data_IF_962452808427
#
_entry.id   IF_962452808427
#
_cell.length_a   1.000
_cell.length_b   1.000
_cell.length_c   1.000
_cell.angle_alpha   90.00
_cell.angle_beta   90.00
_cell.angle_gamma   90.00
#
_symmetry.space_group_name_H-M   'P 1'
#
loop_
_entity.id
_entity.type
_entity.pdbx_description
1 polymer ?
#
# COMPACT_ATOMS: atom_id res chain seq x y z
N UNK A 1 -33.04 2.05 -22.61
CA UNK A 1 -32.18 1.34 -22.56
C UNK A 1 -30.70 2.39 -22.69
N UNK A 2 -30.06 1.92 -21.57
CA UNK A 2 -29.28 3.08 -21.88
C UNK A 2 -27.75 2.63 -22.80
N UNK A 3 -27.27 3.33 -23.59
CA UNK A 3 -26.23 2.84 -24.34
C UNK A 3 -25.14 3.14 -23.53
N UNK A 4 -24.28 1.85 -22.66
CA UNK A 4 -23.43 2.11 -21.88
C UNK A 4 -22.37 2.17 -23.13
N UNK A 5 -21.82 3.64 -23.55
CA UNK A 5 -20.83 3.93 -24.72
C UNK A 5 -19.96 2.88 -23.71
N UNK A 6 -19.45 1.99 -24.56
CA UNK A 6 -17.57 1.38 -24.41
C UNK A 6 -16.54 2.21 -24.39
N UNK A 7 -16.62 3.24 -23.46
CA UNK A 7 -15.31 4.04 -23.56
C UNK A 7 -14.28 2.89 -23.89
N UNK A 8 -13.40 3.20 -24.93
CA UNK A 8 -12.49 2.38 -25.03
C UNK A 8 -11.47 2.28 -24.08
N UNK A 9 -11.78 1.37 -23.05
CA UNK A 9 -10.51 1.08 -22.45
C UNK A 9 -9.38 0.63 -23.14
N UNK A 10 -8.09 1.40 -22.69
CA UNK A 10 -6.89 1.27 -23.71
C UNK A 10 -6.62 -0.44 -23.63
N UNK A 11 -5.41 -0.62 -24.32
CA UNK A 11 -4.67 -2.29 -24.15
C UNK A 11 -4.52 -2.21 -22.81
N UNK A 12 -5.25 -1.75 -21.29
CA UNK A 12 -5.09 -2.65 -20.16
C UNK A 12 -6.22 -3.54 -19.93
N UNK A 13 -7.49 -2.98 -20.84
CA UNK A 13 -8.19 -3.90 -20.48
C UNK A 13 -8.18 -5.55 -20.98
N UNK A 14 -7.37 -5.77 -22.06
CA UNK A 14 -6.23 -6.72 -22.73
C UNK A 14 -5.78 -7.79 -21.18
N UNK A 15 -5.10 -6.82 -20.69
CA UNK A 15 -3.91 -6.98 -19.76
C UNK A 15 -4.80 -7.87 -18.34
N UNK A 16 -5.99 -7.43 -18.13
CA UNK A 16 -6.66 -7.63 -16.94
C UNK A 16 -6.85 -8.79 -16.53
N UNK A 17 -6.66 -9.82 -17.31
CA UNK A 17 -6.44 -11.31 -17.05
C UNK A 17 -4.97 -11.67 -16.38
N UNK A 18 -3.93 -10.68 -17.35
CA UNK A 18 -2.57 -11.19 -16.42
C UNK A 18 -2.08 -10.75 -15.47
N UNK A 19 -2.54 -9.57 -15.00
CA UNK A 19 -2.67 -8.82 -13.74
C UNK A 19 -3.28 -9.33 -12.81
N UNK A 20 -4.49 -9.96 -12.60
CA UNK A 20 -4.83 -10.51 -11.85
C UNK A 20 -4.15 -12.37 -11.40
N UNK A 21 -3.97 -12.75 -12.75
CA UNK A 21 -3.25 -13.71 -12.71
C UNK A 21 -1.58 -13.87 -11.66
N UNK A 22 -0.87 -12.39 -11.71
CA UNK A 22 0.11 -12.05 -11.05
C UNK A 22 -0.10 -12.58 -9.99
N UNK A 23 -1.56 -11.65 -8.83
CA UNK A 23 -1.63 -11.59 -8.03
C UNK A 23 -2.11 -12.68 -7.41
N UNK A 24 -2.85 -13.88 -7.61
CA UNK A 24 -2.89 -14.70 -7.67
C UNK A 24 -1.95 -16.42 -7.28
N UNK A 25 -1.03 -15.55 -8.23
CA UNK A 25 0.44 -16.31 -8.00
C UNK A 25 1.40 -15.76 -6.99
N UNK A 26 0.80 -14.96 -6.49
CA UNK A 26 2.05 -14.29 -4.98
C UNK A 26 2.01 -15.65 -4.14
N UNK A 27 3.23 -16.12 -3.32
CA UNK A 27 3.56 -16.33 -2.45
C UNK A 27 2.06 -16.05 -1.47
N UNK A 28 2.10 -17.20 -0.39
CA UNK A 28 1.01 -17.07 0.61
C UNK A 28 2.28 -16.72 1.68
N UNK A 29 2.22 -15.64 2.40
CA UNK A 29 3.46 -14.89 3.35
C UNK A 29 3.03 -14.79 4.59
N UNK A 30 1.36 -14.84 4.64
CA UNK A 30 1.19 -14.91 6.07
C UNK A 30 0.67 -16.61 6.47
N UNK A 31 1.25 -16.99 8.01
CA UNK A 31 0.77 -17.99 8.43
C UNK A 31 -0.33 -17.69 9.89
N UNK A 32 -0.15 -16.56 10.31
CA UNK A 32 -1.23 -16.27 11.45
C UNK A 32 -1.46 -14.38 11.09
N UNK A 33 -3.05 -13.93 10.97
CA UNK A 33 -3.48 -12.80 11.39
C UNK A 33 -4.54 -12.68 12.42
N UNK A 34 -4.20 -12.00 13.21
CA UNK A 34 -5.19 -11.42 14.41
C UNK A 34 -5.58 -9.87 14.32
N UNK A 35 -6.81 -9.60 13.95
CA UNK A 35 -7.38 -7.72 14.28
C UNK A 35 -7.77 -7.76 15.10
N UNK A 36 -7.63 -6.51 15.77
CA UNK A 36 -8.15 -6.29 16.81
C UNK A 36 -9.12 -4.92 16.78
N UNK A 37 -9.91 -4.77 17.61
CA UNK A 37 -11.11 -3.31 17.77
C UNK A 37 -10.09 -2.17 17.43
N UNK A 38 -10.51 -1.73 16.82
CA UNK A 38 -9.69 0.15 16.43
C UNK A 38 -9.60 1.09 17.28
N UNK A 39 -8.48 1.18 18.37
CA UNK A 39 -8.38 2.54 19.55
C UNK A 39 -7.65 3.27 18.66
N UNK A 40 -8.12 4.34 18.70
CA UNK A 40 -7.19 5.56 18.14
C UNK A 40 -5.95 6.13 18.93
N UNK A 41 -5.04 6.56 19.41
CA UNK A 41 -4.06 7.02 20.57
C UNK A 41 -3.36 8.05 19.68
N UNK A 42 -3.47 9.10 20.53
CA UNK A 42 -3.19 10.31 20.27
C UNK A 42 -2.04 10.74 20.93
N UNK A 43 -1.10 11.18 20.18
CA UNK A 43 0.38 11.50 20.92
C UNK A 43 0.75 12.76 20.99
N UNK A 44 0.86 13.55 22.10
CA UNK A 44 1.12 14.73 21.92
C UNK A 44 2.68 15.01 22.51
N UNK A 45 3.31 13.82 23.34
CA UNK A 45 4.87 14.02 24.03
C UNK A 45 4.83 12.20 23.64
N UNK A 46 6.13 12.05 22.87
CA UNK A 46 6.93 10.25 22.66
C UNK A 46 7.32 9.91 24.37
N UNK A 47 6.40 9.22 24.74
CA UNK A 47 6.28 8.22 26.09
C UNK A 47 7.33 7.02 26.12
N UNK A 48 7.31 6.20 24.79
CA UNK A 48 7.72 5.40 24.77
C UNK A 48 8.34 5.13 23.53
N UNK A 49 9.01 3.42 22.96
CA UNK A 49 10.02 3.49 21.91
C UNK A 49 8.90 3.52 20.61
N UNK A 50 8.04 2.96 20.64
CA UNK A 50 6.82 2.76 19.94
C UNK A 50 6.78 4.10 19.33
N UNK A 51 6.21 4.77 19.77
CA UNK A 51 5.58 6.81 19.75
C UNK A 51 6.86 7.26 19.15
N UNK A 52 8.29 6.78 19.66
CA UNK A 52 8.91 7.20 19.09
C UNK A 52 9.83 6.86 17.79
N UNK A 53 9.13 5.67 17.26
CA UNK A 53 9.77 4.90 16.55
C UNK A 53 8.37 5.19 15.18
N UNK A 54 7.44 5.83 15.89
CA UNK A 54 6.33 6.08 14.96
C UNK A 54 6.59 7.48 14.49
N UNK A 55 6.74 8.43 15.15
CA UNK A 55 7.24 9.66 15.06
C UNK A 55 8.31 9.88 14.25
N UNK A 56 9.16 9.29 14.38
CA UNK A 56 10.40 9.74 13.09
C UNK A 56 10.64 8.80 12.56
N UNK A 57 9.67 7.67 11.56
CA UNK A 57 8.87 7.94 10.59
C UNK A 57 8.02 9.03 9.58
N UNK A 58 7.18 9.32 10.26
CA UNK A 58 6.58 10.60 9.99
C UNK A 58 7.58 11.89 9.95
N UNK A 59 8.31 12.24 11.08
CA UNK A 59 9.39 13.08 10.64
C UNK A 59 10.11 13.19 9.29
N UNK A 60 10.56 11.95 9.23
CA UNK A 60 11.42 11.65 8.04
C UNK A 60 10.55 11.83 7.06
N UNK A 61 8.89 11.57 6.75
CA UNK A 61 8.59 12.21 5.09
C UNK A 61 8.41 13.28 5.30
N UNK A 62 7.90 14.10 6.11
CA UNK A 62 7.80 15.68 6.42
C UNK A 62 8.98 16.07 6.07
N UNK A 63 10.26 16.08 6.02
CA UNK A 63 11.53 16.35 5.74
C UNK A 63 11.60 16.57 4.18
N UNK A 64 11.27 15.32 3.96
CA UNK A 64 11.69 14.92 2.64
C UNK A 64 10.55 16.00 1.92
N UNK A 65 9.77 15.76 2.12
CA UNK A 65 8.71 16.98 1.58
C UNK A 65 8.68 18.53 1.90
N UNK A 66 9.02 18.74 2.84
CA UNK A 66 9.79 20.06 3.14
C UNK A 66 11.27 20.55 2.77
N UNK A 67 12.16 19.71 2.72
CA UNK A 67 13.04 19.73 2.18
C UNK A 67 13.72 20.57 3.97
N UNK A 68 13.15 20.43 4.67
CA UNK A 68 13.88 20.93 6.20
C UNK A 68 13.83 20.01 6.82
N UNK A 69 14.80 19.99 8.17
CA UNK A 69 14.60 19.01 9.04
C UNK A 69 13.37 19.21 10.21
N UNK A 70 12.62 17.85 10.09
CA UNK A 70 11.88 18.02 11.43
C UNK A 70 12.04 17.62 12.65
N UNK A 71 12.18 18.51 13.46
CA UNK A 71 12.67 17.98 15.18
C UNK A 71 11.36 18.15 15.41
N UNK A 72 10.46 18.02 15.46
CA UNK A 72 9.09 17.98 16.45
C UNK A 72 7.81 17.80 15.32
N UNK A 73 6.94 16.69 15.80
CA UNK A 73 5.56 17.13 14.98
C UNK A 73 4.69 17.39 16.42
N UNK A 74 3.67 18.46 15.95
CA UNK A 74 3.01 18.59 17.32
C UNK A 74 1.91 17.71 18.06
N UNK A 75 1.06 16.98 17.26
CA UNK A 75 0.97 15.35 17.76
C UNK A 75 0.27 14.94 16.59
N UNK A 76 0.91 13.67 16.26
CA UNK A 76 0.13 12.31 15.80
C UNK A 76 -1.14 11.02 16.41
N UNK A 77 -1.62 10.48 15.44
CA UNK A 77 -2.71 9.56 15.86
C UNK A 77 -1.93 8.33 15.36
N UNK A 78 -2.32 7.23 16.01
CA UNK A 78 -2.01 5.77 15.60
C UNK A 78 -2.96 5.06 15.83
N UNK A 79 -3.26 3.86 15.44
CA UNK A 79 -4.19 2.87 15.88
C UNK A 79 -3.43 1.40 15.59
N UNK A 80 -3.43 0.25 16.03
CA UNK A 80 -3.14 -0.86 16.31
C UNK A 80 -4.09 -1.85 15.15
N UNK A 81 -3.32 -2.56 13.90
CA UNK A 81 -5.18 -2.56 13.11
C UNK A 81 -4.69 -4.25 13.72
N UNK A 82 -4.01 -5.05 13.07
CA UNK A 82 -2.87 -6.45 13.58
C UNK A 82 -1.87 -6.94 14.22
N UNK A 83 -1.94 -7.80 14.55
CA UNK A 83 -0.14 -9.02 14.88
C UNK A 83 -0.96 -9.83 13.80
N UNK A 84 0.12 -9.99 13.64
CA UNK A 84 0.77 -11.42 12.37
C UNK A 84 1.99 -11.87 12.24
N UNK A 85 2.08 -13.19 12.16
CA UNK A 85 3.64 -13.94 11.33
C UNK A 85 3.83 -14.10 10.05
N UNK A 86 4.55 -13.38 9.85
CA UNK A 86 5.14 -13.42 8.20
C UNK A 86 6.39 -14.57 8.42
N UNK A 87 6.15 -15.53 7.11
CA UNK A 87 6.92 -16.52 6.74
C UNK A 87 8.20 -16.21 5.96
N UNK A 88 9.46 -16.65 5.98
CA UNK A 88 10.74 -16.47 4.96
C UNK A 88 9.66 -16.29 3.54
N UNK A 89 10.54 -16.00 2.78
CA UNK A 89 10.64 -15.95 1.34
C UNK A 89 11.21 -17.62 0.70
N UNK A 90 10.40 -18.64 0.11
CA UNK A 90 11.24 -19.87 -0.42
C UNK A 90 12.63 -19.80 -0.47
N UNK A 91 13.42 -20.77 -0.27
CA UNK A 91 14.43 -21.06 0.24
C UNK A 91 15.45 -20.58 0.85
N UNK A 92 14.97 -19.22 2.04
CA UNK A 92 15.33 -18.81 2.74
C UNK A 92 15.67 -19.37 4.25
N UNK A 93 16.08 -19.75 4.63
CA UNK A 93 16.65 -20.39 6.27
C UNK A 93 16.29 -19.21 7.06
N UNK A 94 15.07 -18.50 7.13
CA UNK A 94 15.26 -17.50 8.78
C UNK A 94 13.85 -17.75 9.79
N UNK A 95 13.97 -17.44 10.46
CA UNK A 95 12.97 -17.33 11.53
C UNK A 95 11.36 -16.96 10.86
N UNK A 96 10.32 -17.10 10.92
CA UNK A 96 8.96 -16.50 10.98
C UNK A 96 9.33 -14.82 11.77
N UNK A 97 8.61 -13.96 11.11
CA UNK A 97 8.58 -12.81 11.97
C UNK A 97 7.39 -12.36 12.58
N UNK A 98 7.16 -12.30 13.87
CA UNK A 98 6.35 -11.64 14.35
C UNK A 98 6.31 -10.02 14.70
N UNK A 99 5.05 -9.72 13.90
CA UNK A 99 4.91 -8.31 13.48
C UNK A 99 3.67 -7.71 13.68
N UNK A 100 3.34 -6.17 14.34
CA UNK A 100 1.73 -5.74 14.38
C UNK A 100 1.96 -4.57 13.08
N UNK A 101 1.36 -4.22 12.81
CA UNK A 101 0.49 -3.55 11.90
C UNK A 101 0.11 -1.91 12.49
N UNK A 102 0.72 -0.89 12.24
CA UNK A 102 -0.13 0.46 12.99
C UNK A 102 -0.45 0.82 11.56
N UNK A 103 -1.55 1.65 11.60
CA UNK A 103 -2.24 2.82 10.71
C UNK A 103 -1.68 4.46 11.37
N UNK A 104 -0.72 5.14 10.93
CA UNK A 104 -0.14 6.28 11.54
C UNK A 104 -0.51 7.41 10.28
N UNK A 105 -0.89 8.22 11.31
CA UNK A 105 -1.45 10.48 10.46
C UNK A 105 -1.51 10.87 11.53
N UNK A 106 -1.44 12.01 10.79
CA UNK A 106 -1.48 13.98 11.79
C UNK A 106 -2.56 14.43 10.52
N UNK A 107 -3.30 15.66 11.48
CA UNK A 107 -4.02 15.89 10.79
C UNK A 107 -3.09 17.29 10.70
N UNK A 108 -2.02 17.60 11.31
CA UNK A 108 -1.00 18.78 10.67
C UNK A 108 -0.37 18.04 9.34
N UNK A 109 -0.30 16.95 8.76
CA UNK A 109 0.59 16.72 7.26
C UNK A 109 -0.88 15.78 6.59
N UNK A 110 -1.38 17.15 5.73
CA UNK A 110 -2.16 16.69 5.16
C UNK A 110 -2.05 15.85 4.02
N UNK A 111 -2.86 14.90 4.07
CA UNK A 111 -2.82 13.69 2.63
C UNK A 111 -1.91 12.80 2.66
N UNK A 112 -1.46 12.35 4.14
CA UNK A 112 -0.85 11.41 3.73
C UNK A 112 -0.69 10.12 4.63
N UNK A 113 -0.91 9.25 4.80
CA UNK A 113 -1.02 8.07 5.56
C UNK A 113 0.16 7.23 5.68
N UNK A 114 0.17 6.50 6.78
CA UNK A 114 1.48 5.53 6.65
C UNK A 114 0.91 3.84 7.83
N UNK A 115 1.12 3.03 6.70
CA UNK A 115 1.28 1.63 7.34
C UNK A 115 2.30 1.00 7.92
N UNK A 116 2.76 1.34 8.85
CA UNK A 116 3.74 0.50 9.64
C UNK A 116 3.96 -0.63 10.00
N UNK A 117 4.97 -1.77 9.81
CA UNK A 117 5.02 -2.95 10.06
C UNK A 117 6.08 -2.81 11.48
N UNK A 118 5.89 -3.05 12.88
CA UNK A 118 6.44 -2.84 14.15
C UNK A 118 6.83 -4.47 14.55
N UNK A 119 8.35 -4.63 14.95
CA UNK A 119 8.25 -5.87 15.12
C UNK A 119 8.20 -6.09 17.30
N UNK A 120 8.19 -6.68 17.88
CA UNK A 120 7.58 -6.89 19.08
C UNK A 120 8.68 -5.82 20.16
N UNK A 121 10.25 -5.79 19.66
CA UNK A 121 11.00 -4.52 20.40
C UNK A 121 10.94 -3.17 19.94
N UNK A 122 9.38 -2.87 18.95
CA UNK A 122 9.57 -1.55 19.40
C UNK A 122 10.17 -1.26 17.85
N UNK A 123 10.63 -1.83 17.25
CA UNK A 123 11.37 -1.54 15.77
C UNK A 123 10.94 -1.42 14.69
N UNK A 124 10.99 -0.32 13.56
CA UNK A 124 10.26 -0.50 12.48
C UNK A 124 10.91 -1.72 11.26
N UNK A 125 10.21 -2.53 10.82
CA UNK A 125 10.81 -3.38 9.88
C UNK A 125 10.42 -2.55 8.40
N UNK A 126 9.16 -2.09 8.37
CA UNK A 126 9.12 -2.47 6.78
C UNK A 126 7.70 -1.00 7.31
N UNK A 127 7.59 -0.08 5.98
CA UNK A 127 6.02 1.08 5.97
C UNK A 127 5.88 0.97 4.73
N UNK A 128 5.08 0.94 4.43
CA UNK A 128 3.98 2.06 3.24
C UNK A 128 3.49 3.44 3.64
N UNK A 129 3.78 4.32 2.51
CA UNK A 129 3.08 5.60 2.47
C UNK A 129 2.22 5.81 1.22
N UNK A 130 1.12 6.35 1.92
CA UNK A 130 0.49 6.50 0.36
C UNK A 130 -0.65 7.90 1.34
N UNK A 131 -1.65 8.32 -0.38
CA UNK A 131 -2.59 9.13 0.21
C UNK A 131 -3.53 8.76 -0.37
N UNK A 132 -4.63 9.93 -0.56
CA UNK A 132 -6.30 9.58 -0.67
C UNK A 132 -6.06 10.57 -2.26
N UNK A 133 -6.46 10.58 -3.11
CA UNK A 133 -6.65 11.09 -3.74
C UNK A 133 -8.49 11.47 -4.64
N UNK A 134 -8.86 12.35 -4.83
CA UNK A 134 -10.30 12.21 -5.72
C UNK A 134 -10.13 12.12 -6.95
N UNK A 135 -9.48 12.94 -7.66
CA UNK A 135 -8.81 12.78 -8.96
C UNK A 135 -7.67 13.09 -9.50
N UNK A 136 -6.63 12.77 -10.84
CA UNK A 136 -5.57 12.88 -11.13
C UNK A 136 -5.51 13.13 -12.75
N UNK A 137 -5.14 13.66 -13.05
CA UNK A 137 -5.31 14.14 -14.78
C UNK A 137 -4.33 13.14 -15.58
N UNK A 138 -3.68 12.21 -15.10
CA UNK A 138 -2.99 11.19 -15.34
C UNK A 138 -3.25 10.10 -15.05
N UNK A 139 -4.26 9.85 -14.12
CA UNK A 139 -5.15 8.76 -14.07
C UNK A 139 -6.64 8.21 -14.58
N UNK A 140 -6.84 9.88 -15.18
CA UNK A 140 -7.80 9.67 -15.69
C UNK A 140 -8.33 8.65 -16.67
N UNK A 141 -7.39 7.98 -17.32
CA UNK A 141 -8.08 7.25 -18.58
C UNK A 141 -8.30 5.57 -17.59
N UNK A 142 -7.73 5.54 -16.13
CA UNK A 142 -8.31 4.54 -15.65
C UNK A 142 -9.23 4.59 -14.60
N UNK A 143 -9.56 5.57 -13.66
CA UNK A 143 -10.28 6.08 -12.65
C UNK A 143 -11.11 7.75 -13.11
N UNK A 144 -11.69 7.79 -14.07
CA UNK A 144 -12.24 9.18 -14.89
C UNK A 144 -12.94 9.71 -13.40
N UNK A 145 -12.83 10.33 -12.96
CA UNK A 145 -13.30 11.36 -11.52
C UNK A 145 -14.12 10.54 -10.63
N UNK A 146 -13.14 9.00 -10.08
CA UNK A 146 -12.94 8.28 -9.46
C UNK A 146 -12.20 8.31 -8.08
N UNK A 147 -12.49 8.48 -6.73
CA UNK A 147 -11.29 8.18 -5.85
C UNK A 147 -10.27 7.43 -5.92
N UNK A 148 -9.27 7.57 -5.60
CA UNK A 148 -8.08 6.26 -5.35
C UNK A 148 -7.26 6.67 -4.53
N UNK A 149 -6.65 5.96 -3.91
CA UNK A 149 -5.49 5.33 -2.96
C UNK A 149 -4.03 5.33 -4.11
N UNK A 150 -3.04 6.48 -3.92
CA UNK A 150 -1.78 6.74 -4.67
C UNK A 150 -0.99 6.22 -3.08
N UNK A 151 -0.19 5.13 -3.78
CA UNK A 151 1.20 4.55 -2.89
C UNK A 151 2.19 5.54 -3.27
N UNK A 152 2.94 6.39 -2.47
CA UNK A 152 3.74 7.28 -2.74
C UNK A 152 5.27 6.34 -2.58
N UNK A 153 5.18 5.29 -1.43
CA UNK A 153 6.58 4.27 -1.03
C UNK A 153 6.31 3.48 -0.65
N UNK A 154 6.90 2.30 -0.92
CA UNK A 154 7.05 1.22 0.07
C UNK A 154 8.28 0.99 0.42
N UNK A 155 9.07 0.30 1.88
CA UNK A 155 10.14 0.14 2.06
C UNK A 155 10.34 -0.62 3.36
N UNK A 156 11.37 -1.62 2.95
CA UNK A 156 11.32 -2.89 3.35
C UNK A 156 12.86 -2.67 4.26
N UNK A 157 13.28 -2.84 5.61
CA UNK A 157 14.53 -3.22 5.74
C UNK A 157 14.96 -4.53 5.50
N UNK A 158 14.14 -5.99 5.39
CA UNK A 158 13.97 -7.37 5.47
C UNK A 158 13.94 -7.49 4.04
N UNK A 159 13.94 -6.99 3.11
CA UNK A 159 13.49 -7.11 1.60
C UNK A 159 13.94 -8.55 1.34
N UNK A 160 15.35 -8.71 1.48
CA UNK A 160 16.28 -10.20 1.43
C UNK A 160 15.41 -11.59 1.89
N UNK A 161 14.66 -11.44 3.06
CA UNK A 161 14.55 -12.67 3.46
C UNK A 161 12.79 -12.69 3.24
N UNK A 162 12.53 -11.57 3.76
CA UNK A 162 10.75 -11.60 3.74
C UNK A 162 10.09 -10.49 2.70
N UNK A 163 8.93 -11.27 2.28
CA UNK A 163 8.10 -10.07 1.29
C UNK A 163 6.81 -9.33 1.43
N UNK A 164 7.90 -8.32 2.90
CA UNK A 164 6.94 -7.55 3.50
C UNK A 164 6.28 -6.33 2.34
N UNK A 165 7.03 -6.10 1.18
CA UNK A 165 5.97 -5.08 0.64
C UNK A 165 4.85 -5.52 -0.08
N UNK A 166 4.51 -6.93 -0.08
CA UNK A 166 3.68 -7.77 -0.46
C UNK A 166 2.42 -7.77 0.60
N UNK A 167 2.53 -7.84 1.76
CA UNK A 167 1.82 -7.27 3.02
C UNK A 167 1.25 -5.80 3.17
N UNK A 168 2.53 -5.08 2.79
CA UNK A 168 2.04 -3.84 2.67
C UNK A 168 0.94 -3.44 1.85
N UNK A 169 0.93 -3.81 0.56
CA UNK A 169 0.13 -3.78 -0.55
C UNK A 169 -1.06 -4.03 -0.23
N UNK A 170 -0.83 -5.25 0.05
CA UNK A 170 -2.15 -6.18 1.20
C UNK A 170 -3.12 -5.01 1.89
N UNK A 171 -2.21 -4.50 2.64
CA UNK A 171 -2.97 -3.25 3.72
C UNK A 171 -3.33 -2.06 3.23
N UNK A 172 -2.46 -1.60 2.26
CA UNK A 172 -3.15 -0.61 1.52
C UNK A 172 -4.74 -0.72 0.72
N UNK A 173 -4.47 -2.25 0.14
CA UNK A 173 -5.72 -2.52 -0.88
C UNK A 173 -6.61 -2.53 0.29
N UNK A 174 -6.59 -3.43 1.22
CA UNK A 174 -7.71 -3.21 2.37
C UNK A 174 -7.91 -2.18 2.52
N UNK A 175 -7.10 -0.86 3.22
CA UNK A 175 -7.52 0.17 3.62
C UNK A 175 -8.57 0.78 2.57
N UNK A 176 -7.88 1.01 1.31
CA UNK A 176 -8.71 1.44 0.08
C UNK A 176 -10.05 0.92 0.02
N UNK A 177 -10.47 -0.38 0.81
CA UNK A 177 -11.75 -0.85 0.47
C UNK A 177 -12.45 -0.81 1.35
N UNK A 178 -12.26 -0.11 2.56
CA UNK A 178 -13.06 0.58 3.82
C UNK A 178 -13.24 2.46 3.58
N UNK A 179 -12.65 2.54 2.03
CA UNK A 179 -13.26 3.79 1.93
C UNK A 179 -13.84 3.88 0.26
N UNK A 180 -13.56 5.33 -0.18
CA UNK A 180 -14.55 5.32 -1.09
C UNK A 180 -14.06 4.99 -2.52
N UNK A 181 -12.59 4.92 -2.18
CA UNK A 181 -12.11 4.44 -3.48
C UNK A 181 -12.22 2.73 -3.86
N UNK A 182 -12.70 2.06 -2.67
CA UNK A 182 -13.51 0.40 -3.56
C UNK A 182 -12.28 -0.48 -3.69
N UNK A 183 -11.35 -0.25 -3.39
CA UNK A 183 -10.06 -1.03 -4.39
C UNK A 183 -9.31 -0.24 -5.28
N UNK A 184 -9.37 0.75 -6.15
CA UNK A 184 -8.53 1.74 -6.35
C UNK A 184 -7.39 2.14 -6.08
N UNK A 185 -6.02 1.65 -5.95
CA UNK A 185 -4.94 1.65 -5.79
C UNK A 185 -4.33 1.82 -6.91
N UNK A 186 -3.45 3.31 -7.33
CA UNK A 186 -2.00 3.55 -7.66
C UNK A 186 -0.95 3.43 -7.11
N UNK A 187 0.38 3.96 -7.99
CA UNK A 187 1.11 4.58 -7.74
C UNK A 187 2.20 5.67 -9.13
N UNK A 188 2.72 6.21 -8.44
CA UNK A 188 3.77 7.13 -9.21
C UNK A 188 5.13 6.29 -9.32
N UNK A 189 5.63 5.51 -10.21
CA UNK A 189 6.82 4.69 -10.56
C UNK A 189 7.93 5.36 -10.14
N UNK A 190 8.04 6.69 -9.73
CA UNK A 190 9.30 7.86 -10.06
C UNK A 190 10.30 7.12 -9.41
N UNK A 191 11.45 6.25 -9.89
CA UNK A 191 12.83 5.54 -9.39
C UNK A 191 12.85 4.32 -8.80
N UNK A 192 11.05 3.17 -8.66
CA UNK A 192 11.17 2.43 -8.11
C UNK A 192 10.93 0.98 -8.52
N UNK A 193 11.52 -0.47 -8.90
CA UNK A 193 11.73 -1.57 -9.39
C UNK A 193 10.02 -1.83 -9.98
N UNK A 194 10.18 -1.04 -11.07
CA UNK A 194 8.54 -1.73 -12.44
C UNK A 194 8.46 -2.92 -11.96
N UNK A 195 9.43 -3.94 -12.31
CA UNK A 195 8.71 -5.58 -11.84
C UNK A 195 8.46 -5.72 -10.79
N UNK A 196 8.73 -5.10 -9.29
CA UNK A 196 8.08 -5.94 -8.35
C UNK A 196 6.60 -5.23 -8.23
N UNK A 197 6.47 -4.08 -8.31
CA UNK A 197 4.87 -3.57 -8.80
C UNK A 197 4.21 -4.46 -9.58
N UNK A 198 4.41 -4.70 -10.79
CA UNK A 198 4.25 -5.36 -11.93
C UNK A 198 3.78 -6.74 -11.43
N UNK A 199 4.77 -7.85 -10.53
CA UNK A 199 4.37 -8.59 -9.94
C UNK A 199 3.15 -8.88 -9.07
N UNK A 200 2.82 -7.77 -8.22
CA UNK A 200 1.78 -7.21 -7.55
C UNK A 200 -0.13 -6.85 -8.14
N UNK A 201 0.41 -7.13 -9.45
CA UNK A 201 -1.03 -7.10 -10.36
C UNK A 201 -1.04 -5.40 -10.65
N UNK A 202 -0.50 -4.75 -10.52
CA UNK A 202 -0.51 -3.28 -10.72
C UNK A 202 -0.03 -3.37 -12.87
N UNK A 203 -0.71 -2.64 -13.66
CA UNK A 203 -0.65 -2.17 -14.76
C UNK A 203 -0.30 -1.09 -14.94
N UNK A 204 1.00 -1.03 -15.81
CA UNK A 204 1.44 0.42 -16.02
C UNK A 204 0.57 0.86 -17.38
N UNK A 205 0.01 2.52 -17.44
CA UNK A 205 -0.61 2.89 -17.96
C UNK A 205 -0.58 2.76 -19.26
N UNK A 206 1.02 3.07 -19.80
CA UNK A 206 1.84 2.77 -21.47
C UNK A 206 2.14 1.62 -21.86
N UNK A 207 1.28 1.14 -22.84
CA UNK A 207 1.49 0.11 -23.27
C UNK A 207 3.18 -0.21 -23.33
N UNK A 208 4.19 0.68 -24.26
CA UNK A 208 5.52 -0.06 -23.84
C UNK A 208 6.26 -0.08 -22.62
N UNK A 209 5.86 0.40 -21.75
CA UNK A 209 6.19 -0.15 -20.61
C UNK A 209 5.82 -1.64 -19.76
N UNK A 210 4.57 -1.85 -20.41
CA UNK A 210 3.98 -3.31 -20.09
C UNK A 210 4.93 -4.23 -20.95
N UNK A 211 4.96 -3.84 -21.94
CA UNK A 211 5.79 -4.86 -23.37
C UNK A 211 7.51 -5.06 -22.86
N UNK A 212 8.02 -4.10 -22.28
CA UNK A 212 8.93 -4.23 -21.61
C UNK A 212 9.11 -4.89 -20.23
N UNK A 213 8.11 -4.94 -19.31
CA UNK A 213 8.18 -5.83 -18.15
C UNK A 213 7.90 -7.13 -18.23
N UNK A 214 6.90 -7.14 -19.74
CA UNK A 214 6.21 -8.78 -19.69
C UNK A 214 7.17 -9.52 -20.80
N UNK A 215 6.75 -8.90 -21.54
CA UNK A 215 7.83 -9.52 -23.33
C UNK A 215 9.58 -9.80 -22.78
N UNK A 216 10.05 -8.66 -22.10
CA UNK A 216 11.33 -8.32 -22.51
C UNK A 216 12.05 -8.98 -20.94
N UNK A 217 11.01 -8.49 -20.21
CA UNK A 217 11.88 -9.12 -18.39
C UNK A 217 12.63 -8.10 -17.81
N UNK A 218 12.24 -6.58 -18.65
CA UNK A 218 12.92 -5.89 -18.23
C UNK A 218 12.80 -5.26 -16.25
N UNK A 219 13.54 -5.10 -15.57
CA UNK A 219 13.57 -4.97 -14.01
C UNK A 219 13.42 -3.83 -13.59
N UNK A 220 14.03 -2.53 -14.60
CA UNK A 220 14.49 -1.22 -13.51
C UNK A 220 13.76 -0.03 -14.49
N UNK A 221 12.35 -0.18 -14.86
CA UNK A 221 11.85 0.76 -15.74
C UNK A 221 10.94 1.57 -14.75
N UNK A 222 11.16 2.56 -14.79
CA UNK A 222 10.58 3.80 -14.52
C UNK A 222 8.75 3.89 -15.51
N UNK A 223 7.94 3.42 -14.92
CA UNK A 223 6.32 3.11 -15.62
C UNK A 223 5.72 4.16 -15.71
N UNK A 224 6.38 5.15 -14.82
CA UNK A 224 5.97 6.58 -14.48
C UNK A 224 4.61 6.63 -13.68
N UNK A 225 3.42 5.72 -13.74
CA UNK A 225 2.43 5.44 -13.49
C UNK A 225 1.74 4.09 -13.41
N UNK A 226 1.15 3.08 -12.64
CA UNK A 226 0.74 2.10 -12.70
C UNK A 226 -0.27 1.96 -11.74
N UNK A 227 -1.77 1.14 -12.08
CA UNK A 227 -2.76 1.30 -11.59
C UNK A 227 -2.91 -0.32 -11.42
N UNK A 228 -3.95 -0.62 -10.15
CA UNK A 228 -4.85 -1.67 -10.03
C UNK A 228 -6.06 -1.76 -11.18
N UNK A 229 -5.89 -3.06 -12.54
CA UNK A 229 -7.08 -3.26 -13.30
C UNK A 229 -8.38 -4.06 -12.67
N UNK A 230 -9.74 -3.96 -13.12
CA UNK A 230 -10.48 -4.62 -12.09
C UNK A 230 -10.64 -5.64 -11.77
N UNK A 231 -10.57 -6.78 -12.79
CA UNK A 231 -9.58 -7.89 -12.27
C UNK A 231 -8.60 -8.19 -11.43
N UNK A 232 -7.50 -7.51 -11.42
CA UNK A 232 -6.53 -7.60 -10.33
C UNK A 232 -6.97 -6.87 -8.89
N UNK A 233 -8.10 -5.91 -9.07
CA UNK A 233 -8.86 -5.40 -7.86
C UNK A 233 -9.75 -7.16 -7.14
N UNK A 234 -10.06 -7.28 -8.18
CA UNK A 234 -11.10 -8.68 -7.68
C UNK A 234 -9.83 -9.73 -7.20
N UNK A 235 -8.43 -10.00 -7.61
CA UNK A 235 -7.88 -11.20 -7.33
C UNK A 235 -7.22 -10.49 -5.44
N UNK A 236 -6.90 -9.12 -5.53
CA UNK A 236 -6.26 -8.65 -4.73
C UNK A 236 -7.64 -8.94 -3.01
N UNK A 237 -8.81 -8.43 -3.47
CA UNK A 237 -10.34 -9.15 -2.97
C UNK A 237 -10.50 -10.38 -2.67
N UNK A 238 -9.98 -11.40 -3.36
CA UNK A 238 -10.35 -13.17 -2.70
C UNK A 238 -9.23 -13.41 -1.93
N UNK A 239 -7.51 -12.83 -2.29
CA UNK A 239 -6.49 -12.53 -1.49
C UNK A 239 -6.83 -12.48 -0.17
N UNK A 240 -7.23 -10.89 0.30
CA UNK A 240 -7.49 -10.14 1.49
C UNK A 240 -8.14 -11.42 2.04
N UNK A 241 -9.34 -11.53 1.26
CA UNK A 241 -10.56 -12.43 2.44
C UNK A 241 -10.02 -13.38 3.03
N UNK A 242 -8.66 -14.50 2.75
CA UNK A 242 -8.04 -15.52 3.34
C UNK A 242 -7.29 -15.12 5.01
N UNK A 243 -6.78 -13.68 4.81
CA UNK A 243 -5.73 -13.40 5.94
C UNK A 243 -6.00 -11.81 5.93
N UNK A 244 -7.15 -11.06 6.34
CA UNK A 244 -7.72 -9.77 6.59
C UNK A 244 -6.54 -9.10 7.56
N UNK A 245 -6.36 -8.00 6.86
CA UNK A 245 -5.39 -7.45 7.96
C UNK A 245 -5.78 -5.92 8.46
N UNK A 246 -7.39 -5.73 7.99
CA UNK A 246 -7.99 -4.42 8.46
C UNK A 246 -9.23 -5.24 8.02
N UNK A 247 -9.99 -4.94 9.92
CA UNK A 247 -11.33 -5.52 9.93
C UNK A 247 -12.15 -4.55 8.97
N UNK A 248 -13.38 -4.49 8.49
CA UNK A 248 -14.09 -4.20 7.44
C UNK A 248 -14.85 -2.57 7.74
N UNK A 249 -14.79 -2.96 9.34
CA UNK A 249 -15.42 -1.73 9.85
C UNK A 249 -14.28 -0.59 10.56
N UNK A 250 -13.89 0.39 9.66
CA UNK A 250 -12.92 1.35 9.64
C UNK A 250 -14.14 2.71 9.79
N UNK A 251 -13.63 3.29 11.22
CA UNK A 251 -14.75 4.31 11.24
C UNK A 251 -14.47 5.44 9.94
N UNK A 252 -15.98 6.25 9.49
CA UNK A 252 -15.34 6.75 8.12
C UNK A 252 -14.47 7.99 8.77
N UNK A 253 -14.82 8.29 9.92
CA UNK A 253 -13.86 9.68 10.38
C UNK A 253 -12.70 9.97 10.12
N UNK A 254 -12.04 8.21 10.14
CA UNK A 254 -10.66 8.68 10.50
C UNK A 254 -10.06 7.78 8.88
N UNK A 255 -11.02 8.09 7.71
CA UNK A 255 -10.73 7.26 6.61
C UNK A 255 -9.93 7.99 5.51
N UNK A 256 -10.49 9.44 5.48
CA UNK A 256 -10.13 10.93 4.96
C UNK A 256 -8.75 11.22 5.75
N UNK A 257 -7.32 11.24 5.14
CA UNK A 257 -6.56 11.97 5.52
C UNK A 257 -6.73 13.57 4.75
N UNK A 258 -7.58 14.47 4.96
CA UNK A 258 -8.02 15.85 4.71
C UNK A 258 -6.86 16.50 4.28
#
# INVERSE_FOLDING_TARGET
MYKVTQISKGFWSDAESDSAQQIRNLPKVLSYCQTFEKEVITVTTCSNSLETTLHAILAGYLEKKTGKPVHSIGSFKFIRLCEMRVESKSGIKAAPLELNLYHVFSDNVEGTAHLVLIDPNGQDVAYARFAYHTKSPHLEPAYVNLPFIAIDAIESKKRGAYALGTVLVQAVFEYSLSTDCEGRVSLYSTNKSGEFYFKLGFTPLKEPIFDKLYFEGEKNIDGEIMFLTDAANEAWRERAQMHPLIQPAFPTSLIKPF
#
